data_IF_800799326239
#
_entry.id   IF_800799326239
#
_cell.length_a   1.000
_cell.length_b   1.000
_cell.length_c   1.000
_cell.angle_alpha   90.00
_cell.angle_beta   90.00
_cell.angle_gamma   90.00
#
_symmetry.space_group_name_H-M   'P 1'
#
loop_
_entity.id
_entity.type
_entity.pdbx_description
1 polymer ?
#
# COMPACT_ATOMS: atom_id res chain seq x y z
N UNK A 1 39.77 60.99 2.33
CA UNK A 1 39.79 59.95 3.35
C UNK A 1 38.49 59.16 3.12
N UNK A 2 38.50 58.21 2.06
CA UNK A 2 37.93 57.06 1.84
C UNK A 2 38.84 56.19 1.42
N UNK A 3 39.00 55.30 2.51
CA UNK A 3 39.74 53.88 2.17
C UNK A 3 39.99 52.72 3.24
N UNK A 4 38.76 52.63 4.05
CA UNK A 4 38.73 51.89 5.07
C UNK A 4 37.48 50.97 4.55
N UNK A 5 37.61 50.21 3.42
CA UNK A 5 36.48 48.87 3.35
C UNK A 5 36.69 47.51 2.33
N UNK A 6 37.49 47.14 3.72
CA UNK A 6 38.52 46.19 3.25
C UNK A 6 38.21 45.37 4.18
N UNK A 7 37.47 45.70 5.00
CA UNK A 7 37.44 44.65 6.63
C UNK A 7 35.68 43.87 6.21
N UNK A 8 35.12 43.98 5.47
CA UNK A 8 33.82 43.24 5.77
C UNK A 8 33.76 42.49 4.73
N UNK A 9 34.45 41.83 3.94
CA UNK A 9 34.21 40.39 2.78
C UNK A 9 34.59 39.25 3.29
N UNK A 10 35.39 38.82 3.93
CA UNK A 10 35.56 38.10 5.03
C UNK A 10 34.30 37.16 6.15
N UNK A 11 33.51 38.36 6.32
CA UNK A 11 32.22 38.41 7.20
C UNK A 11 31.15 37.75 6.07
N UNK A 12 31.22 38.02 5.15
CA UNK A 12 30.24 37.87 4.00
C UNK A 12 30.49 35.97 4.04
N UNK A 13 32.17 36.06 3.49
CA UNK A 13 32.48 34.83 2.89
C UNK A 13 32.01 33.79 4.60
N UNK A 14 32.05 34.28 5.43
CA UNK A 14 31.58 33.01 6.66
C UNK A 14 30.16 33.00 6.59
N UNK A 15 29.55 34.13 6.28
CA UNK A 15 27.59 34.18 6.55
C UNK A 15 27.05 33.26 5.02
N UNK A 16 27.90 33.46 4.05
CA UNK A 16 27.42 32.01 3.18
C UNK A 16 28.21 30.66 2.93
N UNK A 17 29.42 30.56 3.83
CA UNK A 17 29.42 28.93 3.78
C UNK A 17 28.69 28.45 5.35
N UNK A 18 28.35 29.45 6.17
CA UNK A 18 26.95 29.47 7.32
C UNK A 18 26.00 28.39 6.44
N UNK A 19 25.15 29.86 5.44
CA UNK A 19 24.37 29.85 4.81
C UNK A 19 24.19 28.25 3.79
N UNK A 20 25.37 28.40 3.10
CA UNK A 20 25.44 26.81 2.03
C UNK A 20 25.25 25.65 3.52
N UNK A 21 25.94 25.50 4.25
CA UNK A 21 25.90 24.76 5.66
C UNK A 21 24.65 24.41 5.84
N UNK A 22 24.12 25.22 6.35
CA UNK A 22 22.24 25.11 6.60
C UNK A 22 21.41 24.65 5.90
N UNK A 23 21.84 24.87 4.44
CA UNK A 23 21.24 24.75 3.30
C UNK A 23 21.39 22.86 3.17
N UNK A 24 22.51 22.72 2.82
CA UNK A 24 22.84 21.32 3.05
C UNK A 24 21.91 20.35 3.96
N UNK A 25 22.32 21.08 5.38
CA UNK A 25 21.54 20.32 6.35
C UNK A 25 19.69 20.19 6.42
N UNK A 26 19.30 21.12 5.75
CA UNK A 26 18.03 20.78 5.47
C UNK A 26 17.50 20.48 4.68
N UNK A 27 18.26 20.25 3.46
CA UNK A 27 18.30 19.16 2.37
C UNK A 27 18.44 17.56 2.80
N UNK A 28 19.37 17.74 3.50
CA UNK A 28 19.84 16.31 3.85
C UNK A 28 18.46 15.44 5.05
N UNK A 29 17.97 16.54 6.22
CA UNK A 29 17.19 16.37 6.86
C UNK A 29 15.64 16.13 6.24
N UNK A 30 15.70 16.78 5.35
CA UNK A 30 14.08 16.46 4.02
C UNK A 30 14.48 14.69 3.61
N UNK A 31 15.27 14.93 2.86
CA UNK A 31 15.32 13.88 2.09
C UNK A 31 15.28 12.42 3.08
N UNK A 32 15.89 12.35 4.61
CA UNK A 32 15.68 11.30 5.34
C UNK A 32 13.76 11.68 5.69
N UNK A 33 13.42 12.40 5.47
CA UNK A 33 12.05 12.64 6.29
C UNK A 33 11.11 11.89 4.86
N UNK A 34 11.23 12.53 3.93
CA UNK A 34 11.27 11.36 2.39
C UNK A 34 11.12 10.22 2.53
N UNK A 35 12.75 9.67 2.37
CA UNK A 35 12.61 8.17 2.58
C UNK A 35 11.48 7.75 3.38
N UNK A 36 11.84 8.23 4.69
CA UNK A 36 10.69 7.24 5.72
C UNK A 36 9.13 7.52 5.07
N UNK A 37 8.61 8.35 4.38
CA UNK A 37 7.01 8.59 4.15
C UNK A 37 7.19 7.92 3.02
N UNK A 38 7.75 7.28 2.21
CA UNK A 38 8.01 6.60 0.96
C UNK A 38 7.96 5.17 1.34
N UNK A 39 8.80 4.77 2.41
CA UNK A 39 9.21 3.41 3.02
C UNK A 39 7.57 3.63 4.15
N UNK A 40 7.34 4.32 4.56
CA UNK A 40 5.74 3.39 5.20
C UNK A 40 4.48 3.23 4.42
N UNK A 41 4.45 4.41 3.84
CA UNK A 41 3.44 4.86 2.06
C UNK A 41 3.54 3.20 1.59
N UNK A 42 4.50 2.75 0.98
CA UNK A 42 4.94 1.25 0.31
C UNK A 42 4.34 0.47 1.45
N UNK A 43 5.45 -0.04 1.97
CA UNK A 43 4.69 -0.56 3.11
C UNK A 43 3.22 -0.95 3.96
N UNK A 44 2.80 -0.22 4.07
CA UNK A 44 0.96 -0.26 3.90
C UNK A 44 -0.05 -0.30 3.07
N UNK A 45 0.68 0.20 1.76
CA UNK A 45 0.12 -0.26 -0.07
C UNK A 45 0.68 -2.08 0.18
N UNK A 46 1.22 -2.73 0.31
CA UNK A 46 1.99 -4.03 0.36
C UNK A 46 1.20 -4.74 1.58
N UNK A 47 0.76 -4.37 2.49
CA UNK A 47 0.04 -5.00 3.59
C UNK A 47 -1.22 -4.73 3.28
N UNK A 48 -1.75 -3.79 2.46
CA UNK A 48 -3.20 -3.67 1.79
C UNK A 48 -3.44 -4.86 0.87
N UNK A 49 -2.35 -5.19 -0.09
CA UNK A 49 -2.52 -5.34 -1.51
C UNK A 49 -2.73 -7.03 -0.68
N UNK A 50 -1.38 -7.56 0.01
CA UNK A 50 -1.88 -8.91 0.78
C UNK A 50 -2.55 -9.09 1.34
N UNK A 51 -3.60 -8.63 2.65
CA UNK A 51 -4.52 -8.44 2.77
C UNK A 51 -5.75 -8.78 2.02
N UNK A 52 -5.80 -7.90 0.79
CA UNK A 52 -7.01 -8.23 -0.11
C UNK A 52 -6.76 -9.77 -0.77
N UNK A 53 -5.26 -9.87 -1.17
CA UNK A 53 -5.17 -11.50 -1.86
C UNK A 53 -5.70 -12.24 -1.10
N UNK A 54 -5.11 -12.30 0.46
CA UNK A 54 -5.45 -13.32 1.44
C UNK A 54 -6.76 -13.90 1.38
N UNK A 55 -7.77 -12.58 1.67
CA UNK A 55 -9.63 -12.68 1.23
C UNK A 55 -10.02 -13.04 0.43
N UNK A 56 -9.33 -12.61 -0.85
CA UNK A 56 -9.67 -13.11 -2.32
C UNK A 56 -9.16 -14.45 -2.04
N UNK A 57 -8.61 -15.23 -2.03
CA UNK A 57 -8.35 -16.55 -2.03
C UNK A 57 -9.37 -17.48 -1.03
N UNK A 58 -9.24 -17.02 0.34
CA UNK A 58 -10.01 -17.71 1.18
C UNK A 58 -11.79 -17.57 0.87
N UNK A 59 -11.82 -16.52 0.14
CA UNK A 59 -13.58 -16.47 -0.21
C UNK A 59 -13.77 -17.60 -1.49
N UNK A 60 -12.49 -17.59 -2.28
CA UNK A 60 -12.77 -17.94 -3.62
C UNK A 60 -12.85 -20.03 -3.30
N UNK A 61 -12.19 -19.63 -2.47
CA UNK A 61 -11.91 -21.47 -1.44
C UNK A 61 -13.06 -21.97 -0.89
N UNK A 62 -13.79 -21.12 -0.70
CA UNK A 62 -15.41 -21.24 0.38
C UNK A 62 -16.54 -21.28 -0.69
N UNK A 63 -16.26 -20.47 -1.50
CA UNK A 63 -17.43 -20.54 -3.27
C UNK A 63 -18.92 -20.63 -2.69
N UNK A 64 -19.31 -21.35 -3.19
CA UNK A 64 -20.97 -22.42 -2.51
C UNK A 64 -21.00 -23.00 -1.87
N UNK A 65 -20.01 -23.91 -1.19
CA UNK A 65 -19.73 -24.60 -0.06
C UNK A 65 -20.54 -24.67 0.83
N UNK A 66 -21.33 -25.09 1.45
CA UNK A 66 -22.06 -24.82 2.89
C UNK A 66 -20.99 -25.17 4.19
N UNK A 67 -20.17 -24.89 4.46
CA UNK A 67 -19.31 -24.70 5.39
C UNK A 67 -19.86 -24.35 6.78
N UNK A 68 -19.36 -24.89 7.61
CA UNK A 68 -19.83 -24.81 9.45
C UNK A 68 -19.16 -23.10 10.04
N UNK A 69 -20.01 -22.37 10.22
CA UNK A 69 -19.97 -21.18 10.96
C UNK A 69 -18.11 -20.85 11.48
N UNK A 70 -18.38 -21.56 12.56
CA UNK A 70 -16.55 -21.81 13.39
C UNK A 70 -15.42 -21.54 11.96
N UNK A 71 -15.42 -22.69 11.13
CA UNK A 71 -14.17 -22.84 9.94
C UNK A 71 -13.90 -21.71 9.14
N UNK A 72 -15.65 -20.86 8.75
CA UNK A 72 -15.73 -19.74 8.12
C UNK A 72 -14.54 -18.59 9.18
N UNK A 73 -15.38 -18.34 10.48
CA UNK A 73 -14.25 -17.52 10.87
C UNK A 73 -12.95 -17.77 11.12
N UNK A 74 -12.84 -18.94 11.64
CA UNK A 74 -11.21 -19.08 11.25
C UNK A 74 -10.81 -18.96 10.56
N UNK A 75 -10.91 -19.54 8.75
CA UNK A 75 -10.51 -19.00 8.03
C UNK A 75 -10.41 -17.35 7.73
N UNK A 76 -11.56 -16.26 7.48
CA UNK A 76 -11.73 -15.03 7.91
C UNK A 76 -10.67 -14.44 8.82
N UNK A 77 -10.46 -15.06 9.93
CA UNK A 77 -9.88 -13.96 10.89
C UNK A 77 -8.20 -14.71 11.16
N UNK A 78 -8.23 -15.95 11.27
CA UNK A 78 -6.66 -16.21 11.56
C UNK A 78 -5.99 -16.77 10.06
N UNK A 79 -6.74 -17.47 8.92
CA UNK A 79 -6.18 -18.15 7.90
C UNK A 79 -5.92 -16.93 7.16
N UNK A 80 -6.53 -16.48 7.33
CA UNK A 80 -6.26 -14.41 6.11
C UNK A 80 -4.96 -14.16 6.56
N UNK A 81 -4.80 -14.12 8.01
CA UNK A 81 -3.51 -13.04 8.56
C UNK A 81 -2.34 -14.47 8.24
N UNK A 82 -2.41 -15.72 8.05
CA UNK A 82 -1.19 -16.49 7.91
C UNK A 82 -1.06 -16.02 6.48
N UNK A 83 -2.11 -16.03 5.39
CA UNK A 83 -1.84 -15.94 3.78
C UNK A 83 -0.95 -14.38 3.72
N UNK A 84 -1.35 -13.49 4.62
CA UNK A 84 -0.93 -12.24 4.45
C UNK A 84 0.02 -12.32 5.01
N UNK A 85 0.79 -12.64 5.93
CA UNK A 85 2.30 -12.84 6.59
C UNK A 85 2.87 -13.19 5.40
N UNK A 86 3.01 -14.55 5.11
CA UNK A 86 3.64 -15.61 3.49
C UNK A 86 3.59 -14.57 2.46
N UNK A 87 2.77 -13.53 2.32
CA UNK A 87 2.74 -13.18 0.76
C UNK A 87 3.39 -11.63 1.07
N UNK A 88 3.85 -11.20 2.59
CA UNK A 88 4.63 -10.20 2.85
C UNK A 88 5.78 -10.27 2.71
N UNK A 89 6.00 -12.24 2.71
CA UNK A 89 7.60 -12.06 3.39
C UNK A 89 8.89 -12.40 1.67
N UNK A 90 7.47 -13.19 0.45
CA UNK A 90 7.75 -13.08 -0.43
C UNK A 90 7.75 -12.69 -1.75
N UNK A 91 8.61 -11.99 -2.48
CA UNK A 91 7.56 -11.30 -3.87
C UNK A 91 6.72 -11.92 -4.46
N UNK A 92 7.49 -13.34 -4.72
CA UNK A 92 6.22 -14.53 -5.69
C UNK A 92 5.50 -15.29 -4.89
N UNK A 93 4.98 -14.44 -3.87
CA UNK A 93 4.43 -15.45 -2.53
C UNK A 93 3.11 -16.21 -3.53
N UNK A 94 2.39 -16.47 -4.52
CA UNK A 94 1.56 -16.87 -4.82
C UNK A 94 2.19 -18.63 -5.27
N UNK A 95 2.99 -18.27 -5.88
CA UNK A 95 3.73 -19.72 -6.22
C UNK A 95 4.96 -20.15 -5.50
N UNK A 96 4.86 -19.55 -4.27
CA UNK A 96 5.55 -20.57 -2.72
C UNK A 96 5.06 -21.49 -2.67
N UNK A 97 5.84 -22.70 -2.11
CA UNK A 97 5.66 -23.90 -1.55
C UNK A 97 4.34 -23.58 -0.22
N UNK A 98 5.31 -22.44 0.98
CA UNK A 98 4.56 -22.35 1.51
C UNK A 98 2.90 -21.38 1.80
N UNK A 99 2.66 -20.52 0.78
CA UNK A 99 1.72 -20.67 0.09
C UNK A 99 0.77 -21.68 -0.42
N UNK A 100 1.13 -22.41 -1.28
CA UNK A 100 0.75 -23.62 -1.48
C UNK A 100 0.36 -24.59 -0.68
N UNK A 101 1.28 -24.63 0.65
CA UNK A 101 0.54 -25.76 1.70
C UNK A 101 -0.36 -24.86 2.80
N UNK A 102 -0.19 -23.28 2.60
CA UNK A 102 -1.05 -22.98 3.24
C UNK A 102 -2.52 -23.07 2.96
N UNK A 103 -2.67 -22.43 1.21
CA UNK A 103 -4.22 -23.22 0.47
C UNK A 103 -4.62 -24.45 0.68
N UNK A 104 -3.64 -26.14 0.54
CA UNK A 104 -3.82 -26.86 0.80
C UNK A 104 -4.09 -27.36 2.17
N UNK A 105 -3.95 -26.59 3.48
CA UNK A 105 -4.40 -26.79 4.29
C UNK A 105 -5.85 -26.24 4.80
N UNK A 106 -5.82 -25.07 4.22
CA UNK A 106 -7.34 -24.54 4.19
C UNK A 106 -8.43 -25.26 3.59
N UNK A 107 -8.07 -25.68 2.43
CA UNK A 107 -8.96 -26.90 1.60
C UNK A 107 -9.57 -27.87 2.28
N UNK A 108 -8.70 -28.43 3.10
CA UNK A 108 -8.60 -29.54 4.48
C UNK A 108 -9.56 -29.02 5.14
N UNK A 109 -9.64 -28.14 5.78
CA UNK A 109 -10.08 -27.43 6.70
C UNK A 109 -11.53 -27.45 6.57
N UNK A 110 -11.66 -26.76 5.05
CA UNK A 110 -13.28 -26.90 4.66
C UNK A 110 -13.91 -28.09 4.62
N UNK A 111 -13.24 -29.40 3.96
CA UNK A 111 -13.99 -30.16 3.48
C UNK A 111 -13.91 -30.83 5.13
N UNK A 112 -12.94 -30.90 6.17
CA UNK A 112 -13.40 -31.33 7.41
C UNK A 112 -14.53 -30.33 8.01
N UNK A 113 -15.06 -29.11 7.65
CA UNK A 113 -15.99 -28.42 8.24
C UNK A 113 -17.43 -29.02 7.44
N UNK A 114 -17.25 -29.59 5.85
CA UNK A 114 -18.07 -29.52 5.19
C UNK A 114 -19.28 -31.15 5.42
N UNK A 115 -20.52 -31.10 5.18
CA UNK A 115 -21.60 -32.15 5.30
C UNK A 115 -20.64 -33.32 4.77
N UNK A 116 -20.80 -34.44 5.57
CA UNK A 116 -19.68 -35.91 5.31
C UNK A 116 -21.28 -36.33 4.12
N UNK A 117 -20.25 -37.01 2.93
CA UNK A 117 -21.39 -37.38 2.20
C UNK A 117 -21.88 -39.09 2.31
N UNK A 118 -20.15 -39.48 2.28
CA UNK A 118 -20.42 -41.47 2.76
C UNK A 118 -19.68 -41.68 3.54
N UNK A 119 -20.17 -43.03 4.11
CA UNK A 119 -19.28 -43.68 5.52
C UNK A 119 -18.18 -44.04 5.36
N UNK A 120 -17.75 -43.80 3.88
CA UNK A 120 -15.92 -44.02 3.51
C UNK A 120 -15.05 -43.17 4.41
N UNK A 121 -15.48 -41.81 3.24
CA UNK A 121 -14.98 -40.66 4.01
C UNK A 121 -15.17 -40.58 4.99
N UNK A 122 -16.73 -40.96 5.98
CA UNK A 122 -16.48 -40.56 7.55
C UNK A 122 -15.47 -41.29 8.35
N UNK A 123 -15.34 -42.62 8.11
CA UNK A 123 -14.37 -43.16 8.25
C UNK A 123 -12.38 -42.61 7.84
N UNK A 124 -12.55 -42.03 7.04
CA UNK A 124 -11.44 -41.99 6.52
C UNK A 124 -10.96 -40.58 7.18
N UNK A 125 -11.72 -39.54 7.54
CA UNK A 125 -11.65 -38.31 8.27
C UNK A 125 -11.67 -38.68 9.98
N UNK A 126 -12.47 -39.32 10.22
CA UNK A 126 -12.03 -39.62 11.60
C UNK A 126 -10.59 -40.35 12.10
N UNK A 127 -10.59 -41.61 10.97
CA UNK A 127 -9.18 -41.57 11.44
C UNK A 127 -7.95 -40.51 10.97
N UNK A 128 -8.01 -39.86 10.42
CA UNK A 128 -6.93 -38.19 10.09
C UNK A 128 -7.36 -37.37 10.63
N UNK A 129 -8.62 -37.27 11.88
CA UNK A 129 -9.08 -36.12 12.03
C UNK A 129 -7.68 -35.29 13.13
N UNK A 130 -7.11 -36.10 13.95
CA UNK A 130 -6.09 -35.48 15.24
C UNK A 130 -4.76 -35.20 14.09
N UNK A 131 -4.66 -35.81 13.54
CA UNK A 131 -3.07 -35.25 12.50
C UNK A 131 -3.48 -34.20 11.95
N UNK A 132 -4.64 -34.23 11.37
CA UNK A 132 -5.22 -32.61 10.90
C UNK A 132 -5.14 -32.15 12.01
N UNK A 133 -5.66 -31.99 13.32
CA UNK A 133 -5.87 -30.96 14.09
C UNK A 133 -4.58 -30.52 14.67
N UNK A 134 -3.63 -31.10 14.66
CA UNK A 134 -2.24 -31.00 15.09
C UNK A 134 -1.28 -30.37 14.37
N UNK A 135 -1.74 -30.79 12.57
CA UNK A 135 -0.99 -30.38 11.81
C UNK A 135 -1.41 -28.24 11.61
N UNK A 136 -2.86 -28.01 11.61
CA UNK A 136 -3.30 -26.84 11.56
C UNK A 136 -2.97 -25.93 13.28
N UNK A 137 -2.80 -26.66 14.60
CA UNK A 137 -2.03 -26.14 15.38
C UNK A 137 -0.84 -25.93 15.55
N UNK A 138 0.05 -26.43 14.46
CA UNK A 138 1.35 -26.40 14.01
C UNK A 138 1.68 -25.14 12.95
N UNK A 139 0.66 -25.12 12.13
CA UNK A 139 0.92 -23.64 11.07
C UNK A 139 0.28 -22.76 11.51
N UNK A 140 -0.73 -22.91 12.94
CA UNK A 140 -1.21 -21.43 13.48
C UNK A 140 -0.25 -20.98 14.39
N UNK A 141 0.90 -21.35 15.21
CA UNK A 141 1.69 -21.45 15.92
C UNK A 141 2.26 -20.14 16.11
N UNK A 142 2.80 -19.85 14.74
CA UNK A 142 3.56 -18.31 15.04
C UNK A 142 2.73 -17.40 14.51
N UNK A 143 1.17 -17.31 14.72
CA UNK A 143 0.15 -16.27 14.68
C UNK A 143 0.34 -15.80 16.25
N UNK A 144 0.57 -14.51 16.14
CA UNK A 144 0.13 -14.52 17.59
C UNK A 144 -1.46 -13.30 17.76
N UNK A 145 -2.69 -13.74 17.98
CA UNK A 145 -3.86 -13.42 18.01
C UNK A 145 -4.55 -14.07 19.60
N UNK A 146 -4.84 -13.13 20.17
CA UNK A 146 -5.40 -13.65 21.47
C UNK A 146 -6.56 -14.71 21.10
N UNK A 147 -7.67 -14.80 20.26
CA UNK A 147 -8.53 -15.41 19.96
C UNK A 147 -8.65 -16.89 19.63
N UNK A 148 -7.32 -17.04 18.79
CA UNK A 148 -6.87 -17.94 17.98
C UNK A 148 -7.18 -19.17 19.04
N UNK A 149 -6.89 -19.64 20.14
CA UNK A 149 -7.09 -20.96 20.62
C UNK A 149 -8.95 -21.19 20.81
N UNK A 150 -9.37 -19.78 20.83
CA UNK A 150 -11.21 -19.75 21.47
C UNK A 150 -11.42 -20.53 19.86
N UNK A 151 -10.61 -19.94 18.93
CA UNK A 151 -11.97 -20.57 17.04
C UNK A 151 -11.24 -21.64 16.85
N UNK A 152 -9.85 -22.22 17.51
CA UNK A 152 -9.17 -23.63 17.06
C UNK A 152 -10.36 -24.26 17.70
N UNK A 153 -10.67 -24.43 18.68
CA UNK A 153 -11.75 -25.14 19.82
C UNK A 153 -12.70 -25.14 19.36
N UNK A 154 -13.35 -24.25 18.89
CA UNK A 154 -14.74 -23.98 17.90
C UNK A 154 -14.56 -24.83 16.65
N UNK A 155 -13.66 -24.40 16.28
CA UNK A 155 -13.46 -25.41 14.99
C UNK A 155 -13.55 -27.08 14.94
N UNK A 156 -12.42 -27.53 15.77
CA UNK A 156 -12.37 -28.49 16.20
C UNK A 156 -13.81 -29.35 16.85
N UNK A 157 -14.06 -28.59 17.74
CA UNK A 157 -15.55 -29.53 18.09
C UNK A 157 -16.85 -29.37 16.89
N UNK A 158 -16.49 -28.76 15.94
CA UNK A 158 -17.72 -28.71 15.30
C UNK A 158 -17.02 -29.24 14.25
N UNK A 159 -15.88 -29.85 14.01
CA UNK A 159 -15.17 -30.97 13.11
C UNK A 159 -16.19 -32.27 13.62
N UNK A 160 -15.66 -32.56 15.04
CA UNK A 160 -16.14 -33.83 15.45
C UNK A 160 -17.90 -33.95 15.65
N UNK A 161 -18.59 -33.00 15.95
CA UNK A 161 -20.22 -33.08 15.68
C UNK A 161 -20.46 -33.48 14.63
N UNK A 162 -19.82 -32.92 13.26
CA UNK A 162 -20.27 -33.27 11.78
C UNK A 162 -19.66 -34.59 11.33
N UNK A 163 -18.71 -35.10 11.98
CA UNK A 163 -18.00 -36.41 11.60
C UNK A 163 -18.99 -37.23 12.28
N UNK A 164 -19.68 -37.25 13.60
CA UNK A 164 -20.25 -38.41 14.71
C UNK A 164 -21.85 -38.22 14.30
N UNK A 165 -22.27 -37.17 14.56
CA UNK A 165 -24.01 -36.88 14.41
C UNK A 165 -24.56 -37.18 12.83
N UNK A 166 -23.52 -37.10 11.62
CA UNK A 166 -24.24 -37.71 10.24
C UNK A 166 -24.83 -39.09 10.47
N UNK A 167 -24.43 -39.73 11.34
CA UNK A 167 -25.65 -40.82 11.74
C UNK A 167 -26.96 -41.16 11.72
N UNK A 168 -27.55 -39.97 12.32
CA UNK A 168 -28.91 -40.25 12.59
C UNK A 168 -29.75 -39.15 12.01
N UNK A 169 -29.43 -38.66 10.51
CA UNK A 169 -30.09 -37.74 9.70
C UNK A 169 -31.22 -38.74 8.99
N UNK A 170 -32.64 -39.27 9.28
CA UNK A 170 -33.53 -39.43 9.15
C UNK A 170 -34.12 -38.46 7.24
N UNK A 171 -34.30 -39.11 6.09
CA UNK A 171 -34.09 -37.93 5.15
C UNK A 171 -35.76 -37.29 5.17
N UNK A 172 -35.26 -35.71 5.30
CA UNK A 172 -36.77 -35.28 5.30
C UNK A 172 -36.14 -33.98 4.32
N UNK A 173 -37.66 -34.43 3.21
CA UNK A 173 -37.54 -33.67 1.90
C UNK A 173 -37.20 -32.17 2.04
N UNK A 174 -36.45 -31.95 0.91
CA UNK A 174 -35.68 -30.42 1.35
C UNK A 174 -36.86 -29.71 0.00
N UNK A 175 -37.92 -29.29 0.93
CA UNK A 175 -38.65 -28.27 0.29
C UNK A 175 -37.72 -27.06 -0.68
N UNK A 176 -37.81 -27.12 -2.00
CA UNK A 176 -37.21 -26.11 -2.42
C UNK A 176 -37.88 -25.01 -2.64
N UNK A 177 -37.09 -24.01 -1.75
CA UNK A 177 -37.50 -22.38 -1.41
C UNK A 177 -36.41 -22.10 -2.93
N UNK A 178 -37.26 -21.23 -3.94
CA UNK A 178 -37.07 -20.83 -5.02
C UNK A 178 -36.67 -19.51 -4.34
N UNK A 179 -35.07 -18.94 -4.82
CA UNK A 179 -35.14 -17.43 -4.06
C UNK A 179 -35.34 -16.23 -5.49
N UNK A 180 -36.37 -15.57 -4.77
CA UNK A 180 -36.48 -14.32 -5.76
C UNK A 180 -35.43 -13.80 -5.82
N UNK A 181 -35.36 -13.25 -6.89
CA UNK A 181 -34.06 -12.24 -7.40
C UNK A 181 -34.31 -10.48 -6.59
N UNK A 182 -33.20 -10.55 -5.80
CA UNK A 182 -33.03 -9.43 -5.14
C UNK A 182 -31.75 -8.42 -6.53
N UNK A 183 -32.77 -7.58 -7.18
CA UNK A 183 -32.07 -6.69 -8.33
C UNK A 183 -30.58 -5.59 -7.69
N UNK A 184 -29.92 -6.57 -8.08
CA UNK A 184 -28.19 -6.05 -7.42
C UNK A 184 -28.40 -4.36 -8.65
N UNK A 185 -28.48 -3.45 -7.34
CA UNK A 185 -28.14 -1.85 -7.56
C UNK A 185 -27.31 -1.71 -6.74
N UNK A 186 -26.05 -1.72 -7.10
CA UNK A 186 -24.82 -0.76 -7.52
C UNK A 186 -23.68 -1.50 -8.01
N UNK A 187 -23.95 -1.95 -9.02
CA UNK A 187 -22.32 -1.80 -10.50
C UNK A 187 -21.95 -0.39 -9.71
N UNK A 188 -20.97 -0.54 -8.79
CA UNK A 188 -19.72 0.58 -8.70
C UNK A 188 -19.13 0.78 -9.96
N UNK A 189 -19.73 1.87 -10.16
CA UNK A 189 -18.92 2.27 -11.85
C UNK A 189 -17.84 1.96 -11.97
N UNK A 190 -17.59 0.99 -13.22
CA UNK A 190 -16.45 0.56 -13.80
C UNK A 190 -16.08 2.31 -14.44
N UNK A 191 -15.41 2.83 -13.46
CA UNK A 191 -14.34 3.86 -13.56
C UNK A 191 -13.35 3.85 -14.83
N UNK A 192 -14.15 3.30 -15.99
CA UNK A 192 -12.74 2.91 -16.72
C UNK A 192 -12.00 4.23 -17.18
N UNK A 193 -10.93 4.94 -17.32
CA UNK A 193 -10.71 6.17 -17.47
C UNK A 193 -11.20 6.15 -18.67
N UNK A 194 -11.62 8.04 -18.69
CA UNK A 194 -11.65 8.53 -20.41
C UNK A 194 -10.75 8.22 -21.52
N UNK A 195 -10.54 8.18 -22.58
CA UNK A 195 -10.01 8.14 -23.15
C UNK A 195 -8.37 9.73 -23.02
N UNK A 196 -8.98 10.85 -22.71
CA UNK A 196 -7.98 11.71 -22.40
C UNK A 196 -7.46 11.31 -21.09
N UNK A 197 -8.40 10.92 -19.86
CA UNK A 197 -7.55 10.63 -19.37
C UNK A 197 -6.57 9.85 -19.04
N UNK A 198 -6.75 8.83 -19.86
CA UNK A 198 -5.67 7.59 -20.50
C UNK A 198 -4.27 8.25 -20.91
N UNK A 199 -4.53 9.24 -21.77
CA UNK A 199 -2.94 10.08 -22.13
C UNK A 199 -2.47 10.74 -21.08
N UNK A 200 -3.11 10.80 -20.11
CA UNK A 200 -2.41 12.08 -19.03
C UNK A 200 -1.58 11.08 -18.51
N UNK A 201 -2.94 10.07 -17.73
CA UNK A 201 -2.41 8.59 -17.50
C UNK A 201 -0.86 8.37 -17.71
N UNK A 202 -0.89 7.83 -18.70
CA UNK A 202 0.40 7.62 -19.53
C UNK A 202 1.30 8.19 -19.92
N UNK A 203 1.20 10.07 -19.60
CA UNK A 203 2.35 10.60 -19.12
C UNK A 203 3.23 10.71 -17.78
N UNK A 204 2.18 10.57 -16.76
CA UNK A 204 2.34 10.78 -15.47
C UNK A 204 3.25 9.72 -14.95
N UNK A 205 2.55 8.03 -15.98
CA UNK A 205 3.51 6.99 -16.28
C UNK A 205 5.34 7.65 -16.45
N UNK A 206 5.48 8.56 -17.46
CA UNK A 206 6.72 8.84 -17.69
C UNK A 206 7.60 9.60 -16.77
N UNK A 207 6.59 10.56 -15.92
CA UNK A 207 7.08 11.49 -15.01
C UNK A 207 7.92 11.47 -14.07
N UNK A 208 9.47 11.33 -13.83
CA UNK A 208 10.21 11.24 -13.07
C UNK A 208 9.81 11.28 -11.64
N UNK A 209 10.34 10.64 -10.96
CA UNK A 209 10.49 11.18 -8.96
C UNK A 209 11.43 12.41 -9.29
N UNK A 210 11.10 12.78 -8.33
CA UNK A 210 11.40 14.15 -7.36
C UNK A 210 10.76 15.80 -8.32
N UNK A 211 9.72 15.04 -9.62
CA UNK A 211 9.54 16.46 -10.19
C UNK A 211 8.36 17.34 -9.42
N UNK A 212 8.38 18.23 -9.48
CA UNK A 212 7.36 19.19 -8.53
C UNK A 212 5.71 19.52 -9.28
N UNK A 213 5.30 19.29 -8.44
CA UNK A 213 4.01 19.63 -9.20
C UNK A 213 3.24 21.22 -8.12
N UNK A 214 2.10 21.97 -8.68
CA UNK A 214 2.33 22.86 -8.70
C UNK A 214 0.09 22.19 -8.03
N UNK A 215 -0.41 22.75 -6.78
CA UNK A 215 -1.73 22.37 -6.57
C UNK A 215 -2.70 23.42 -6.24
N UNK A 216 -3.53 23.69 -7.04
CA UNK A 216 -4.55 25.13 -6.53
C UNK A 216 -5.52 24.52 -5.67
N UNK A 217 -5.23 24.72 -4.18
CA UNK A 217 -6.57 24.91 -3.04
C UNK A 217 -7.65 25.50 -3.27
N UNK A 218 -8.61 25.03 -2.66
CA UNK A 218 -10.10 25.86 -2.30
C UNK A 218 -10.15 27.40 -2.40
N UNK A 219 -9.20 28.06 -1.82
CA UNK A 219 -9.42 28.93 -1.81
C UNK A 219 -8.00 29.79 -2.59
N UNK A 220 -7.73 29.51 -3.95
CA UNK A 220 -6.62 29.76 -4.56
C UNK A 220 -5.14 29.69 -4.14
N UNK A 221 -5.09 29.55 -2.63
CA UNK A 221 -4.06 28.93 -2.43
C UNK A 221 -2.96 28.13 -3.63
N UNK A 222 -1.64 28.33 -3.91
CA UNK A 222 -0.76 27.00 -4.64
C UNK A 222 0.37 26.41 -3.66
N UNK A 223 0.00 25.36 -3.65
CA UNK A 223 0.86 24.36 -2.94
C UNK A 223 1.37 23.60 -4.02
N UNK A 224 3.21 23.52 -3.40
CA UNK A 224 3.41 23.06 -4.40
C UNK A 224 4.31 21.68 -3.09
N UNK A 225 4.07 19.90 -4.12
CA UNK A 225 4.05 19.29 -3.95
C UNK A 225 5.27 18.64 -4.74
N UNK A 226 6.19 17.18 -4.34
CA UNK A 226 7.32 17.11 -4.88
C UNK A 226 6.35 15.53 -5.12
N UNK A 227 6.69 14.63 -6.31
CA UNK A 227 6.35 13.56 -6.75
C UNK A 227 7.60 12.59 -6.00
N UNK A 228 7.09 11.46 -4.93
CA UNK A 228 8.05 11.05 -4.12
C UNK A 228 7.64 9.36 -4.66
N UNK A 229 7.09 8.76 -4.98
CA UNK A 229 6.72 8.01 -5.62
C UNK A 229 5.28 7.56 -5.97
N UNK A 230 5.43 6.41 -6.22
CA UNK A 230 4.16 5.39 -7.17
C UNK A 230 3.93 4.39 -6.65
N UNK A 231 2.29 3.97 -6.93
CA UNK A 231 2.11 2.75 -7.10
C UNK A 231 1.73 1.89 -8.45
N UNK A 232 2.26 0.98 -8.80
CA UNK A 232 1.63 0.57 -9.88
C UNK A 232 0.27 -1.36 -9.99
N UNK A 233 0.17 -0.74 -8.20
CA UNK A 233 -0.58 -2.12 -7.89
C UNK A 233 -1.83 -1.36 -7.75
N UNK A 234 -2.40 -0.24 -6.77
CA UNK A 234 -3.25 0.47 -6.20
C UNK A 234 -3.14 1.80 -7.40
N UNK A 235 -2.82 2.11 -8.34
CA UNK A 235 -2.35 2.97 -9.14
C UNK A 235 -2.56 4.30 -8.22
N UNK A 236 -1.66 5.04 -7.47
CA UNK A 236 -1.75 6.15 -6.61
C UNK A 236 -0.18 6.57 -6.74
N UNK A 237 -0.08 8.08 -6.59
CA UNK A 237 1.05 8.81 -6.72
C UNK A 237 1.04 9.57 -5.65
N UNK A 238 2.14 9.44 -4.71
CA UNK A 238 2.32 10.18 -3.62
C UNK A 238 3.25 11.24 -3.58
N UNK A 239 2.71 12.55 -3.02
CA UNK A 239 3.95 13.70 -2.90
C UNK A 239 4.26 14.28 -1.46
N UNK A 240 4.97 15.08 -1.69
CA UNK A 240 5.59 15.44 -0.42
C UNK A 240 5.94 16.79 -0.53
N UNK A 241 5.81 17.60 0.98
CA UNK A 241 5.65 19.14 0.79
C UNK A 241 7.72 19.33 0.49
N UNK A 242 7.74 20.63 0.40
CA UNK A 242 9.30 20.84 1.40
C UNK A 242 10.07 20.72 1.88
N UNK A 243 9.48 19.69 3.22
CA UNK A 243 10.22 19.44 4.23
C UNK A 243 10.38 17.47 4.08
N UNK A 244 9.62 16.78 3.14
CA UNK A 244 9.95 15.44 2.82
C UNK A 244 8.53 14.75 3.35
N UNK A 245 7.32 16.14 4.22
CA UNK A 245 6.11 15.19 5.11
C UNK A 245 5.25 14.79 3.51
N UNK A 246 4.75 14.38 4.61
CA UNK A 246 3.57 13.34 3.18
C UNK A 246 1.95 14.87 2.73
N UNK A 247 2.57 15.20 1.78
CA UNK A 247 1.27 16.07 1.26
C UNK A 247 0.12 15.77 0.56
N UNK A 248 0.09 14.69 -0.08
CA UNK A 248 -1.16 13.98 -0.32
C UNK A 248 -0.72 12.41 -1.24
N UNK A 249 -2.06 11.58 -1.23
CA UNK A 249 -2.00 10.44 -1.82
C UNK A 249 -2.81 10.84 -2.96
N UNK A 250 -3.25 10.50 -4.16
CA UNK A 250 -4.20 10.56 -5.48
C UNK A 250 -4.17 9.67 -5.96
N UNK A 251 -5.13 9.00 -6.85
CA UNK A 251 -5.71 8.40 -7.70
C UNK A 251 -5.26 8.44 -8.56
N UNK A 252 -3.98 7.69 -9.79
CA UNK A 252 -3.95 8.00 -11.17
C UNK A 252 -5.13 9.18 -11.82
N UNK A 253 -6.64 8.50 -11.69
CA UNK A 253 -7.26 8.96 -12.52
C UNK A 253 -7.63 10.33 -12.00
N UNK A 254 -7.83 10.59 -10.31
CA UNK A 254 -8.23 11.66 -9.85
C UNK A 254 -7.03 12.94 -10.31
N UNK A 255 -5.39 12.25 -9.87
CA UNK A 255 -4.66 13.14 -10.89
C UNK A 255 -4.98 13.93 -12.23
N UNK A 256 -5.48 12.52 -12.93
CA UNK A 256 -5.22 13.17 -14.53
C UNK A 256 -6.26 13.94 -14.17
N UNK A 257 -7.55 13.96 -13.87
CA UNK A 257 -8.33 15.07 -13.58
C UNK A 257 -8.44 16.64 -13.45
N UNK A 258 -7.62 16.39 -12.17
CA UNK A 258 -7.11 17.40 -11.53
C UNK A 258 -5.77 18.32 -12.79
N UNK A 259 -5.38 17.64 -13.08
CA UNK A 259 -4.72 18.15 -14.57
C UNK A 259 -5.46 18.84 -15.79
N UNK A 260 -6.61 17.97 -15.96
CA UNK A 260 -7.97 18.41 -17.16
C UNK A 260 -8.39 19.42 -16.55
N UNK A 261 -8.46 20.03 -15.45
CA UNK A 261 -9.45 20.54 -14.87
C UNK A 261 -8.56 22.08 -14.29
N UNK A 262 -7.36 21.89 -14.86
CA UNK A 262 -6.55 22.77 -14.29
C UNK A 262 -6.02 23.18 -12.67
N UNK A 263 -6.53 22.45 -12.11
CA UNK A 263 -6.08 22.33 -10.35
C UNK A 263 -4.60 22.26 -10.13
N UNK A 264 -4.13 21.24 -11.34
CA UNK A 264 -2.78 20.57 -11.34
C UNK A 264 -2.08 20.66 -12.42
N UNK A 265 -0.64 21.28 -11.87
CA UNK A 265 0.26 21.87 -13.17
C UNK A 265 1.46 21.68 -12.50
N UNK A 266 2.01 20.57 -13.88
CA UNK A 266 3.59 19.90 -13.85
C UNK A 266 4.69 20.82 -13.65
N UNK A 267 5.60 21.50 -12.41
CA UNK A 267 6.81 22.29 -13.08
C UNK A 267 7.94 21.51 -13.70
N UNK A 268 8.05 22.12 -15.24
CA UNK A 268 9.36 21.90 -15.73
C UNK A 268 10.26 22.33 -15.31
N UNK A 269 11.35 21.92 -14.64
CA UNK A 269 12.50 23.05 -14.19
C UNK A 269 13.02 23.81 -15.19
N UNK A 270 12.25 25.38 -14.68
CA UNK A 270 13.91 26.43 -15.14
C UNK A 270 15.50 26.05 -14.69
N UNK A 271 16.04 26.09 -15.56
CA UNK A 271 17.45 25.57 -15.04
C UNK A 271 17.84 26.63 -14.27
N UNK A 272 18.68 25.76 -13.25
CA UNK A 272 19.42 26.80 -11.91
C UNK A 272 18.28 26.84 -10.21
N UNK A 273 18.08 26.50 -9.37
CA UNK A 273 17.83 27.23 -8.13
C UNK A 273 18.07 28.51 -8.06
N UNK A 274 16.76 28.89 -7.79
CA UNK A 274 16.71 30.25 -7.38
C UNK A 274 18.28 31.05 -6.73
N UNK A 275 18.43 30.19 -5.47
CA UNK A 275 19.44 30.31 -4.59
C UNK A 275 21.11 30.27 -4.56
N UNK A 276 21.42 29.21 -5.93
CA UNK A 276 22.14 29.40 -6.60
C UNK A 276 22.79 30.43 -7.52
N UNK A 277 21.59 30.80 -8.33
CA UNK A 277 21.70 32.16 -9.20
C UNK A 277 22.34 32.88 -8.18
N UNK A 278 21.24 33.38 -7.24
CA UNK A 278 21.56 34.30 -6.56
C UNK A 278 22.64 34.73 -5.95
N UNK A 279 23.19 33.32 -5.34
CA UNK A 279 24.83 33.60 -4.68
C UNK A 279 25.99 33.63 -5.71
N UNK A 280 25.42 32.69 -6.86
CA UNK A 280 26.29 32.79 -8.05
C UNK A 280 26.58 34.85 -8.57
N UNK A 281 25.26 35.34 -8.71
CA UNK A 281 25.59 36.82 -8.34
C UNK A 281 25.44 37.68 -7.44
N UNK A 282 26.21 37.45 -6.45
CA UNK A 282 26.80 37.99 -5.26
C UNK A 282 28.09 37.51 -5.28
N UNK A 283 28.64 36.29 -5.38
CA UNK A 283 29.56 36.16 -5.49
C UNK A 283 30.69 36.50 -6.83
N UNK A 284 30.06 36.83 -8.04
CA UNK A 284 29.89 37.77 -9.02
C UNK A 284 30.27 39.01 -8.49
N UNK A 285 29.45 39.40 -8.16
CA UNK A 285 29.17 40.88 -7.68
C UNK A 285 30.74 41.10 -6.78
N UNK A 286 31.47 40.75 -5.85
CA UNK A 286 32.33 40.52 -4.97
C UNK A 286 33.62 40.16 -5.49
N UNK A 287 33.49 39.46 -6.45
CA UNK A 287 34.92 39.33 -7.72
C UNK A 287 35.05 40.35 -8.73
N UNK A 288 33.80 41.55 -9.02
CA UNK A 288 34.15 42.55 -9.57
C UNK A 288 34.21 43.93 -8.71
N UNK A 289 34.97 44.05 -7.79
CA UNK A 289 35.14 45.40 -7.91
C UNK A 289 35.37 46.91 -8.44
N UNK A 290 35.13 47.73 -8.70
CA UNK A 290 35.19 48.63 -9.07
C UNK A 290 36.59 48.88 -10.08
N UNK A 291 36.46 48.24 -11.29
CA UNK A 291 37.76 48.68 -11.72
C UNK A 291 37.35 50.36 -12.66
N UNK A 292 38.02 51.28 -11.77
CA UNK A 292 38.26 52.95 -12.02
C UNK A 292 38.37 52.89 -13.11
N UNK A 293 38.05 53.10 -14.04
CA UNK A 293 38.44 53.16 -15.77
C UNK A 293 39.63 54.98 -15.46
N UNK A 294 40.77 54.64 -15.34
CA UNK A 294 41.27 56.23 -15.20
C UNK A 294 41.75 56.35 -16.52
N UNK A 295 40.95 57.20 -17.50
CA UNK A 295 41.12 57.59 -18.42
C UNK A 295 41.40 58.77 -18.55
N UNK A 296 42.89 59.38 -18.98
CA UNK A 296 43.87 60.67 -19.62
C UNK A 296 44.08 61.66 -18.47
#
# INVERSE_FOLDING_TARGET
>A
MLNDFDEDTEIFETLVTDFETRVSDLEQRSSLVEKRTNEAASGQEKLQTARQRARHEINALMGEHTVAVSAKEFLQRIWSDKLTFIFLRQPEADNSDDWHSAIKLAETIIRYASPVENETERKQRLQSLDDHQQALREASSTLQQPEKEKLLFNLFSSQRKLTEESSLATEVPVVAVEPEPVPDKTQTAINSPTPEQDIIINELKSVPFGTWFEFTGKEKTIQRAKLSWRSTVTEKFMFVDQMGTRAAIISMTDLADNIISGKVRVIHHQKKPFVDRALSAIHRMLDHGPRQTVHA
#
